data_IF_574417177731
#
_entry.id   IF_574417177731
#
_cell.length_a   1.000
_cell.length_b   1.000
_cell.length_c   1.000
_cell.angle_alpha   90.00
_cell.angle_beta   90.00
_cell.angle_gamma   90.00
#
_symmetry.space_group_name_H-M   'P 1'
#
loop_
_entity.id
_entity.type
_entity.pdbx_description
1 polymer ?
#
# COMPACT_ATOMS: atom_id res chain seq x y z
N UNK A 1 -18.36 -1.09 9.21
CA UNK A 1 -19.28 -2.28 8.70
C UNK A 1 -19.17 -2.87 7.22
N UNK A 2 -18.60 -4.46 7.23
CA UNK A 2 -17.95 -5.17 6.18
C UNK A 2 -19.20 -5.50 5.66
N UNK A 3 -19.65 -5.21 3.87
CA UNK A 3 -20.50 -6.19 3.54
C UNK A 3 -20.40 -7.96 3.42
N UNK A 4 -21.19 -8.67 3.45
CA UNK A 4 -21.20 -9.67 3.04
C UNK A 4 -20.89 -10.28 1.52
N UNK A 5 -19.65 -10.89 1.64
CA UNK A 5 -18.70 -10.87 0.40
C UNK A 5 -17.50 -10.11 -0.03
N UNK A 6 -17.50 -9.40 0.59
CA UNK A 6 -16.68 -8.22 0.97
C UNK A 6 -15.37 -8.67 1.30
N UNK A 7 -13.86 -8.75 0.32
CA UNK A 7 -12.62 -9.33 1.12
C UNK A 7 -12.31 -8.75 2.33
N UNK A 8 -12.61 -9.62 3.51
CA UNK A 8 -11.56 -9.29 4.62
C UNK A 8 -9.88 -8.70 4.55
N UNK A 9 -9.74 -8.32 5.63
CA UNK A 9 -8.06 -7.95 4.93
C UNK A 9 -7.49 -9.00 5.71
N UNK A 10 -7.09 -9.93 6.25
CA UNK A 10 -6.91 -10.84 6.01
C UNK A 10 -6.97 -12.15 5.21
N UNK A 11 -8.30 -11.94 4.42
CA UNK A 11 -8.46 -12.50 2.88
C UNK A 11 -7.30 -12.17 2.25
N UNK A 12 -7.07 -10.89 2.23
CA UNK A 12 -6.59 -10.49 1.14
C UNK A 12 -5.01 -10.06 1.71
N UNK A 13 -4.60 -10.42 2.91
CA UNK A 13 -2.95 -10.76 3.22
C UNK A 13 -2.89 -12.01 2.51
N UNK A 14 -3.70 -12.99 2.83
CA UNK A 14 -3.79 -14.36 2.28
C UNK A 14 -3.29 -14.44 0.98
N UNK A 15 -4.59 -14.08 -0.37
CA UNK A 15 -4.47 -14.31 -1.22
C UNK A 15 -3.50 -13.19 -2.18
N UNK A 16 -2.92 -11.93 -1.50
CA UNK A 16 -2.44 -11.20 -2.06
C UNK A 16 -1.05 -10.39 -1.13
N UNK A 17 -0.50 -11.45 -0.86
CA UNK A 17 0.87 -10.99 0.15
C UNK A 17 2.16 -10.43 -0.25
N UNK A 18 2.04 -9.96 -1.25
CA UNK A 18 3.21 -9.14 -2.10
C UNK A 18 2.22 -7.70 -1.99
N UNK A 19 2.88 -6.77 -0.94
CA UNK A 19 2.18 -5.97 -0.93
C UNK A 19 3.22 -4.66 -1.51
N UNK A 20 2.64 -3.77 -2.21
CA UNK A 20 3.67 -2.09 -2.19
C UNK A 20 2.52 -1.34 -2.13
N UNK A 21 3.28 -0.37 -0.90
CA UNK A 21 2.92 1.49 -0.40
C UNK A 21 3.60 2.54 -1.42
N UNK A 22 2.55 3.07 -1.79
CA UNK A 22 3.20 4.32 -2.26
C UNK A 22 2.33 5.42 -1.29
N UNK A 23 3.29 6.88 -1.22
CA UNK A 23 2.75 8.13 -0.49
C UNK A 23 1.52 8.28 -1.68
N UNK A 24 0.15 8.84 -0.40
CA UNK A 24 -0.98 9.24 -0.44
C UNK A 24 -0.73 10.87 -1.79
N UNK A 25 0.04 11.32 -1.22
CA UNK A 25 0.40 12.36 -2.23
C UNK A 25 1.06 12.63 -3.30
N UNK A 26 1.73 11.71 -4.03
CA UNK A 26 1.92 10.58 -5.05
C UNK A 26 0.84 10.03 -6.21
N UNK A 27 -0.03 10.25 -5.37
CA UNK A 27 -1.51 8.94 -5.81
C UNK A 27 -2.46 9.82 -6.44
N UNK A 28 -1.94 11.08 -6.58
CA UNK A 28 -3.05 11.92 -6.90
C UNK A 28 -3.40 12.27 -8.85
N UNK A 29 -4.44 13.22 -9.30
CA UNK A 29 -4.14 13.56 -10.55
C UNK A 29 -3.29 12.92 -12.00
N UNK A 30 -2.73 12.98 -12.34
CA UNK A 30 -2.33 11.67 -13.55
C UNK A 30 -1.75 10.58 -13.22
N UNK A 31 -0.97 10.77 -11.95
CA UNK A 31 -0.73 9.94 -11.41
C UNK A 31 -1.43 8.69 -10.85
N UNK A 32 -2.75 9.32 -10.38
CA UNK A 32 -3.22 8.43 -9.88
C UNK A 32 -4.09 7.28 -11.23
N UNK A 33 -4.50 8.19 -12.67
CA UNK A 33 -4.57 7.27 -13.64
C UNK A 33 -3.91 6.28 -13.88
N UNK A 34 -2.55 6.69 -14.00
CA UNK A 34 -1.06 5.65 -14.50
C UNK A 34 -1.24 4.83 -13.27
N UNK A 35 -1.42 4.79 -11.82
CA UNK A 35 -1.13 3.79 -11.15
C UNK A 35 -2.09 2.93 -11.64
N UNK A 36 -3.79 3.40 -11.71
CA UNK A 36 -4.66 2.37 -12.01
C UNK A 36 -5.09 1.92 -12.65
N UNK A 37 -4.28 2.01 -14.02
CA UNK A 37 -4.42 1.41 -14.98
C UNK A 37 -2.80 0.51 -14.97
N UNK A 38 -2.00 0.59 -14.37
CA UNK A 38 -1.23 -0.35 -14.10
C UNK A 38 -1.69 -1.39 -12.90
N UNK A 39 -2.11 -1.36 -11.82
CA UNK A 39 -2.43 -2.04 -10.90
C UNK A 39 -3.36 -3.05 -11.86
N UNK A 40 -4.13 -2.70 -12.54
CA UNK A 40 -4.84 -3.30 -12.96
C UNK A 40 -4.42 -3.87 -13.92
N UNK A 41 -3.75 -3.37 -14.79
CA UNK A 41 -3.05 -4.87 -15.92
C UNK A 41 -1.59 -5.84 -15.31
N UNK A 42 -1.65 -5.65 -13.91
CA UNK A 42 -0.88 -6.28 -12.99
C UNK A 42 -1.51 -7.52 -12.06
N UNK A 43 -2.61 -6.87 -12.39
CA UNK A 43 -3.33 -8.11 -11.50
C UNK A 43 -3.64 -8.10 -9.56
N UNK A 44 -3.08 -6.68 -9.42
CA UNK A 44 -3.45 -6.14 -8.27
C UNK A 44 -5.07 -6.37 -7.76
N UNK A 45 -5.22 -6.53 -6.36
CA UNK A 45 -6.04 -7.21 -5.75
C UNK A 45 -7.43 -5.73 -6.08
N UNK A 46 -8.78 -5.76 -6.36
CA UNK A 46 -9.77 -4.95 -6.95
C UNK A 46 -9.54 -3.98 -5.37
N UNK A 47 -9.25 -4.09 -4.62
CA UNK A 47 -10.06 -3.51 -2.84
C UNK A 47 -8.00 -3.70 -2.34
N UNK A 48 -7.29 -1.96 -2.63
CA UNK A 48 -6.19 -1.54 -1.58
C UNK A 48 -6.87 -0.93 -0.18
N UNK A 49 -6.02 -0.67 0.42
CA UNK A 49 -6.42 0.20 1.90
C UNK A 49 -4.94 1.32 2.21
N UNK A 50 -5.37 2.02 3.05
CA UNK A 50 -4.23 2.86 2.94
C UNK A 50 -3.97 2.55 5.02
N UNK A 51 -2.93 3.44 4.92
CA UNK A 51 -2.06 3.12 6.00
C UNK A 51 -1.45 4.39 6.29
N UNK A 52 -0.92 4.97 7.32
CA UNK A 52 -0.39 5.83 7.97
C UNK A 52 1.29 5.24 9.04
N UNK A 53 2.82 6.22 8.18
CA UNK A 53 3.71 6.01 9.08
C UNK A 53 3.91 7.76 9.49
N UNK A 54 3.85 7.99 10.83
CA UNK A 54 3.78 9.11 11.62
C UNK A 54 2.80 10.10 10.66
N UNK A 55 3.49 11.23 10.29
CA UNK A 55 2.46 12.23 9.45
C UNK A 55 2.15 11.80 7.83
N UNK A 56 2.92 10.64 7.40
CA UNK A 56 2.59 10.47 6.08
C UNK A 56 1.63 9.43 5.91
N UNK A 57 0.31 9.93 4.62
CA UNK A 57 -0.20 8.83 4.31
C UNK A 57 0.13 7.61 3.26
N UNK A 58 -0.47 6.60 3.31
CA UNK A 58 0.50 5.61 1.90
C UNK A 58 -0.93 4.92 1.22
N UNK A 59 -1.20 4.88 0.41
CA UNK A 59 -1.93 3.96 -0.61
C UNK A 59 -1.57 2.42 -0.65
N UNK A 60 -1.78 1.23 -0.34
CA UNK A 60 -1.00 -0.01 -0.29
C UNK A 60 -2.03 -0.36 -1.14
N UNK A 61 -1.02 -1.31 -2.17
CA UNK A 61 -1.64 -2.22 -3.40
C UNK A 61 -1.15 -3.46 -3.68
N UNK A 62 -2.31 -4.41 -3.16
CA UNK A 62 -1.81 -5.79 -3.01
C UNK A 62 -1.81 -7.08 -4.50
N UNK A 63 -0.45 -7.95 -4.46
CA UNK A 63 -0.72 -8.41 -5.54
C UNK A 63 -0.41 -9.69 -4.94
N UNK A 64 -0.51 -10.72 -6.28
CA UNK A 64 -0.54 -12.01 -5.59
C UNK A 64 0.84 -12.96 -6.17
N UNK A 65 1.10 -11.78 -6.95
CA UNK A 65 2.75 -12.27 -8.23
C UNK A 65 3.83 -11.87 -7.24
N UNK A 66 4.87 -12.27 -6.72
CA UNK A 66 5.99 -11.34 -6.51
C UNK A 66 6.53 -10.39 -7.97
N UNK A 67 6.67 -10.94 -8.87
CA UNK A 67 7.18 -9.93 -10.05
C UNK A 67 6.34 -9.09 -10.17
N UNK A 68 4.87 -9.08 -10.29
CA UNK A 68 4.05 -8.19 -10.35
C UNK A 68 4.55 -7.02 -9.17
N UNK A 69 4.27 -6.97 -8.27
CA UNK A 69 4.85 -6.69 -7.33
C UNK A 69 6.16 -5.81 -7.45
N UNK A 70 7.20 -6.06 -7.78
CA UNK A 70 8.39 -5.76 -8.11
C UNK A 70 8.67 -4.52 -9.10
N UNK A 71 7.69 -5.16 -10.44
CA UNK A 71 7.33 -4.18 -11.68
C UNK A 71 6.82 -3.15 -11.09
N UNK A 72 5.98 -3.10 -10.14
CA UNK A 72 4.48 -2.03 -9.87
C UNK A 72 6.07 -0.93 -9.05
N UNK A 73 6.52 -2.10 -8.10
CA UNK A 73 7.34 -0.83 -6.88
C UNK A 73 8.21 -0.05 -7.75
N UNK A 74 9.21 -0.70 -8.52
CA UNK A 74 10.19 -0.29 -9.49
C UNK A 74 9.90 0.95 -10.06
N UNK A 75 8.34 1.12 -10.49
CA UNK A 75 7.86 1.85 -11.77
C UNK A 75 7.41 2.97 -11.09
N UNK A 76 6.95 2.73 -10.04
CA UNK A 76 6.23 4.01 -9.22
C UNK A 76 6.93 4.57 -8.08
N UNK A 77 8.31 3.84 -8.11
CA UNK A 77 9.59 4.20 -6.75
C UNK A 77 8.41 3.69 -5.39
N UNK A 78 7.84 2.74 -5.37
CA UNK A 78 7.25 2.02 -3.38
C UNK A 78 7.64 1.93 -3.06
N UNK A 79 7.46 1.50 -1.93
CA UNK A 79 8.17 0.78 -0.78
C UNK A 79 7.44 -0.63 -0.19
N UNK A 80 8.12 -1.19 0.15
CA UNK A 80 7.72 -2.75 0.49
C UNK A 80 6.88 -2.77 1.72
N UNK A 81 5.55 -3.23 1.83
CA UNK A 81 4.66 -3.37 2.65
C UNK A 81 4.94 -4.56 3.58
N UNK A 82 4.72 -4.75 4.39
CA UNK A 82 4.84 -6.05 5.29
C UNK A 82 3.21 -6.05 6.34
N UNK A 83 2.39 -6.86 5.95
CA UNK A 83 1.08 -6.79 6.70
C UNK A 83 0.98 -7.30 8.08
N UNK A 84 2.19 -7.31 8.51
CA UNK A 84 2.90 -7.74 10.06
C UNK A 84 2.94 -6.63 10.67
N UNK A 85 3.47 -5.64 9.78
CA UNK A 85 3.78 -4.10 9.90
C UNK A 85 2.55 -3.11 10.53
N UNK A 86 1.41 -3.43 10.04
CA UNK A 86 0.15 -3.10 10.18
C UNK A 86 -0.09 -2.80 11.48
N UNK A 87 -0.86 -2.27 12.23
CA UNK A 87 -2.07 -1.79 13.16
C UNK A 87 -2.63 -2.66 13.45
N UNK A 88 -3.36 -3.01 14.29
CA UNK A 88 -4.33 -3.91 14.89
C UNK A 88 -5.53 -3.12 15.83
N UNK A 89 -6.84 -3.66 15.34
CA UNK A 89 -8.10 -3.06 16.36
C UNK A 89 -8.26 -1.11 15.58
N UNK A 90 -8.47 -0.33 16.37
CA UNK A 90 -8.63 0.73 15.82
C UNK A 90 -7.47 1.46 15.53
N UNK A 91 -6.37 0.77 15.54
CA UNK A 91 -4.93 1.27 14.79
C UNK A 91 -4.90 1.07 13.99
N UNK A 92 -5.67 -0.21 13.35
CA UNK A 92 -5.40 -0.37 12.04
C UNK A 92 -4.69 0.39 10.65
N UNK A 93 -4.98 1.52 10.63
CA UNK A 93 -4.20 2.34 10.04
C UNK A 93 -3.11 2.70 10.54
N UNK A 94 -2.49 2.32 10.90
CA UNK A 94 -1.05 2.66 11.55
C UNK A 94 0.07 1.18 10.94
N UNK A 95 1.69 1.94 10.35
CA UNK A 95 2.10 1.61 10.01
C UNK A 95 3.39 1.13 10.82
N UNK A 96 4.07 0.22 11.58
CA UNK A 96 4.93 0.30 12.88
C UNK A 96 6.48 0.15 12.54
N UNK A 97 6.42 -0.13 11.35
CA UNK A 97 8.03 -0.73 11.13
C UNK A 97 8.23 -0.67 9.16
N UNK A 98 9.85 -0.22 8.40
CA UNK A 98 11.03 0.58 8.81
C UNK A 98 11.87 0.44 7.78
N UNK A 99 12.82 1.39 7.45
CA UNK A 99 13.76 1.63 8.11
C UNK A 99 13.30 3.78 7.50
N UNK A 100 13.81 4.44 8.26
CA UNK A 100 13.67 5.86 8.39
C UNK A 100 14.15 6.56 6.69
N UNK A 101 13.20 6.90 6.23
CA UNK A 101 13.57 8.25 5.38
C UNK A 101 13.09 9.96 5.91
N UNK A 102 12.86 9.80 7.47
CA UNK A 102 12.55 11.03 7.97
C UNK A 102 13.63 11.45 9.04
N UNK A 103 14.96 11.42 8.60
CA UNK A 103 15.81 12.06 8.74
C UNK A 103 16.17 13.23 8.36
N UNK A 104 15.49 14.13 7.49
CA UNK A 104 15.40 15.10 6.27
C UNK A 104 14.42 15.86 6.13
N UNK A 105 13.52 16.56 6.93
CA UNK A 105 13.01 17.67 7.62
C UNK A 105 12.42 17.94 8.63
N UNK A 106 13.16 18.63 9.28
CA UNK A 106 13.29 19.95 10.17
C UNK A 106 13.99 20.87 9.45
N UNK A 107 14.11 21.51 8.52
CA UNK A 107 13.61 23.03 8.80
C UNK A 107 14.24 23.89 10.23
N UNK A 108 15.40 24.38 9.69
CA UNK A 108 15.21 25.78 10.25
C UNK A 108 15.94 26.24 10.64
#
# INVERSE_FOLDING_TARGET
MRRKGELSPAAIDRGWPYQVALRADFVVGKNYELIEQARHNLGACPRGHSVRRGEVGFVVYCFSDPINADIFMQKFKGERFDPKDRGRGDRWWEWKAGPQSSALLRRE
#
